data_IF_310353326155
#
_entry.id   IF_310353326155
#
_cell.length_a   1.000
_cell.length_b   1.000
_cell.length_c   1.000
_cell.angle_alpha   90.00
_cell.angle_beta   90.00
_cell.angle_gamma   90.00
#
_symmetry.space_group_name_H-M   'P 1'
#
loop_
_entity.id
_entity.type
_entity.pdbx_description
1 polymer ?
#
# COMPACT_ATOMS: atom_id res chain seq x y z
N UNK A 1 -12.69 -21.63 10.86
CA UNK A 1 -12.32 -20.56 10.58
C UNK A 1 -12.56 -20.48 8.96
N UNK A 2 -12.74 -21.28 8.02
CA UNK A 2 -13.35 -20.69 6.43
C UNK A 2 -14.74 -20.38 6.12
N UNK A 3 -15.71 -20.96 7.24
CA UNK A 3 -17.25 -20.30 7.33
C UNK A 3 -16.92 -18.70 7.55
N UNK A 4 -16.38 -17.96 8.70
CA UNK A 4 -16.47 -16.87 8.60
C UNK A 4 -15.79 -16.15 7.56
N UNK A 5 -14.91 -16.53 6.94
CA UNK A 5 -14.75 -15.52 5.66
C UNK A 5 -15.66 -15.58 4.38
N UNK A 6 -16.15 -16.88 4.33
CA UNK A 6 -17.05 -16.58 3.30
C UNK A 6 -18.49 -15.63 3.42
N UNK A 7 -18.73 -15.58 4.72
CA UNK A 7 -19.67 -14.98 5.41
C UNK A 7 -19.28 -13.83 5.30
N UNK A 8 -18.39 -13.03 5.52
CA UNK A 8 -17.88 -11.87 5.21
C UNK A 8 -18.06 -11.23 4.00
N UNK A 9 -17.45 -12.20 2.79
CA UNK A 9 -17.69 -11.76 0.89
C UNK A 9 -19.14 -12.35 0.73
N UNK A 10 -19.78 -12.68 1.37
CA UNK A 10 -21.35 -13.15 0.86
C UNK A 10 -21.71 -11.45 1.40
N UNK A 11 -21.82 -10.70 2.74
CA UNK A 11 -22.04 -9.33 2.65
C UNK A 11 -21.55 -8.38 2.24
N UNK A 12 -20.20 -8.44 1.49
CA UNK A 12 -19.57 -7.59 0.97
C UNK A 12 -20.49 -7.29 -0.45
N UNK A 13 -20.48 -8.70 -0.93
CA UNK A 13 -21.34 -8.94 -2.24
C UNK A 13 -22.57 -8.21 -1.92
N UNK A 14 -23.21 -8.78 -1.46
CA UNK A 14 -25.00 -7.91 -0.94
C UNK A 14 -25.02 -6.46 -1.00
N UNK A 15 -23.94 -6.24 -0.06
CA UNK A 15 -24.20 -4.33 -0.30
C UNK A 15 -23.47 -3.68 -1.57
N UNK A 16 -22.68 -4.74 -2.03
CA UNK A 16 -22.36 -4.46 -3.52
C UNK A 16 -23.02 -4.32 -4.37
N UNK A 17 -23.80 -5.57 -5.06
CA UNK A 17 -25.03 -5.67 -5.39
C UNK A 17 -26.58 -4.80 -5.13
N UNK A 18 -26.16 -4.23 -4.11
CA UNK A 18 -27.20 -3.66 -3.67
C UNK A 18 -27.19 -1.83 -4.00
N UNK A 19 -25.89 -1.50 -4.12
CA UNK A 19 -25.92 -0.14 -4.63
C UNK A 19 -25.99 0.18 -5.95
N UNK A 20 -26.19 -0.78 -6.77
CA UNK A 20 -26.59 -0.50 -7.99
C UNK A 20 -25.11 -0.27 -9.42
N UNK A 21 -24.00 -0.12 -8.60
CA UNK A 21 -23.01 0.21 -9.49
C UNK A 21 -22.44 -0.26 -10.92
N UNK A 22 -23.48 -1.34 -11.44
CA UNK A 22 -23.26 -2.27 -12.40
C UNK A 22 -24.10 -3.54 -12.59
N UNK A 23 -23.68 -4.31 -13.23
CA UNK A 23 -23.99 -5.53 -13.56
C UNK A 23 -23.75 -6.31 -12.11
N UNK A 24 -24.96 -7.66 -11.67
CA UNK A 24 -24.67 -8.11 -10.35
C UNK A 24 -23.26 -9.13 -10.46
N UNK A 25 -22.22 -9.19 -9.53
CA UNK A 25 -21.52 -9.85 -9.35
C UNK A 25 -21.37 -10.91 -8.13
N UNK A 26 -20.60 -11.93 -8.53
CA UNK A 26 -20.08 -13.15 -8.01
C UNK A 26 -19.68 -13.15 -7.20
N UNK A 27 -19.89 -13.22 -5.28
CA UNK A 27 -18.44 -13.19 -4.51
C UNK A 27 -16.93 -14.04 -5.00
N UNK A 28 -16.70 -14.70 -6.06
CA UNK A 28 -15.52 -15.00 -7.25
C UNK A 28 -15.14 -14.02 -7.77
N UNK A 29 -15.56 -13.64 -8.53
CA UNK A 29 -15.81 -11.94 -8.91
C UNK A 29 -14.62 -11.36 -8.44
N UNK A 30 -15.90 -11.17 -7.19
CA UNK A 30 -15.32 -9.82 -6.38
C UNK A 30 -14.17 -10.24 -5.54
N UNK A 31 -13.80 -11.03 -5.03
CA UNK A 31 -12.69 -11.70 -5.12
C UNK A 31 -11.56 -11.55 -5.80
N UNK A 32 -11.63 -12.14 -7.08
CA UNK A 32 -10.62 -11.93 -7.95
C UNK A 32 -10.17 -10.13 -8.32
N UNK A 33 -11.01 -9.24 -8.38
CA UNK A 33 -11.00 -7.79 -8.11
C UNK A 33 -10.21 -7.97 -7.27
N UNK A 34 -10.58 -7.74 -5.95
CA UNK A 34 -9.95 -7.44 -4.87
C UNK A 34 -8.19 -8.18 -4.89
N UNK A 35 -7.99 -9.32 -5.27
CA UNK A 35 -6.98 -9.46 -5.21
C UNK A 35 -5.96 -9.24 -6.22
N UNK A 36 -6.55 -9.28 -7.94
CA UNK A 36 -5.94 -7.72 -8.58
C UNK A 36 -5.60 -6.71 -8.27
N UNK A 37 -6.14 -6.09 -8.00
CA UNK A 37 -6.27 -4.32 -7.03
C UNK A 37 -5.18 -4.11 -5.86
N UNK A 38 -4.84 -4.88 -4.87
CA UNK A 38 -3.85 -5.19 -4.24
C UNK A 38 -2.82 -6.07 -4.62
N UNK A 39 -2.98 -6.65 -5.73
CA UNK A 39 -1.19 -7.16 -6.56
C UNK A 39 -0.99 -5.78 -7.52
N UNK A 40 -1.74 -4.88 -8.22
CA UNK A 40 -1.12 -3.81 -8.40
C UNK A 40 -0.79 -2.57 -7.39
N UNK A 41 -1.42 -2.66 -6.80
CA UNK A 41 -1.37 -1.87 -5.77
C UNK A 41 0.12 -2.27 -4.73
N UNK A 42 0.51 -3.05 -4.43
CA UNK A 42 1.57 -3.42 -4.05
C UNK A 42 3.00 -3.10 -4.92
N UNK A 43 2.83 -3.81 -7.01
CA UNK A 43 3.42 -3.79 -7.69
C UNK A 43 4.15 -2.12 -7.60
N UNK A 44 2.86 -1.35 -7.43
CA UNK A 44 3.40 -0.09 -7.75
C UNK A 44 3.90 0.90 -6.90
N UNK A 45 3.56 0.91 -5.71
CA UNK A 45 4.19 0.85 -4.21
C UNK A 45 5.81 0.62 -4.19
N UNK A 46 6.06 -0.90 -4.61
CA UNK A 46 7.46 -1.19 -4.69
C UNK A 46 8.09 -0.56 -5.73
N UNK A 47 7.61 -0.06 -6.95
CA UNK A 47 8.32 0.69 -8.10
C UNK A 47 8.35 2.08 -7.37
N UNK A 48 7.67 2.61 -6.97
CA UNK A 48 7.61 3.74 -6.65
C UNK A 48 8.88 4.00 -5.24
N UNK A 49 8.82 2.57 -3.99
CA UNK A 49 9.91 2.70 -3.05
C UNK A 49 11.26 2.77 -3.98
N UNK A 50 11.31 1.88 -5.19
CA UNK A 50 12.74 2.11 -5.70
C UNK A 50 13.38 2.75 -6.73
N UNK A 51 12.26 3.43 -7.12
CA UNK A 51 12.49 4.87 -7.78
C UNK A 51 13.11 6.05 -6.76
N UNK A 52 12.32 6.13 -6.02
CA UNK A 52 12.49 7.39 -4.75
C UNK A 52 14.17 6.34 -4.30
N UNK A 53 14.09 5.22 -3.84
CA UNK A 53 15.64 4.81 -3.69
C UNK A 53 16.79 4.96 -4.19
N UNK A 54 16.56 5.17 -6.10
CA UNK A 54 17.55 5.58 -6.43
C UNK A 54 18.14 6.51 -6.91
N UNK A 55 19.63 6.84 -6.71
CA UNK A 55 20.56 7.65 -6.38
C UNK A 55 21.26 7.98 -7.50
N UNK A 56 20.99 9.24 -7.98
CA UNK A 56 21.24 10.21 -8.90
C UNK A 56 20.49 10.97 -8.76
N UNK A 57 20.99 12.61 -9.49
CA UNK A 57 20.11 13.61 -9.25
C UNK A 57 19.17 14.15 -10.12
N UNK A 58 18.08 13.12 -10.66
CA UNK A 58 16.59 13.15 -10.89
C UNK A 58 15.57 13.82 -10.27
N UNK A 59 14.46 14.01 -11.27
CA UNK A 59 13.12 14.84 -10.16
C UNK A 59 12.71 13.37 -9.36
N UNK A 60 12.10 13.82 -8.68
CA UNK A 60 11.68 13.09 -7.64
C UNK A 60 10.56 12.51 -8.14
N UNK A 61 10.05 11.24 -8.18
CA UNK A 61 9.13 10.14 -8.34
C UNK A 61 7.14 10.53 -8.08
N UNK A 62 6.42 10.68 -9.11
CA UNK A 62 5.61 11.09 -8.83
C UNK A 62 4.80 9.99 -7.76
N UNK A 63 4.41 10.74 -6.70
CA UNK A 63 3.09 9.75 -5.43
C UNK A 63 2.46 8.63 -6.51
N UNK A 64 2.29 7.56 -5.52
CA UNK A 64 1.36 6.86 -6.01
C UNK A 64 -0.28 7.02 -6.71
N UNK A 65 -1.00 6.76 -7.55
CA UNK A 65 -2.34 6.76 -7.80
C UNK A 65 -3.46 6.78 -6.42
N UNK A 66 -4.24 7.81 -6.47
CA UNK A 66 -5.33 8.05 -5.42
C UNK A 66 -5.71 6.43 -4.70
N UNK A 67 -6.83 6.05 -5.86
CA UNK A 67 -7.11 4.36 -5.84
C UNK A 67 -5.73 3.47 -5.11
N UNK A 68 -4.68 3.45 -5.61
CA UNK A 68 -3.39 2.51 -4.62
C UNK A 68 -3.66 2.81 -3.56
N UNK A 69 -3.26 4.33 -3.45
CA UNK A 69 -2.81 4.41 -1.98
C UNK A 69 -4.38 4.46 -0.93
N UNK A 70 -5.51 4.28 -1.37
CA UNK A 70 -6.86 4.05 -0.55
C UNK A 70 -6.26 2.26 -0.54
N UNK A 71 -6.11 1.34 -1.38
CA UNK A 71 -5.86 0.13 -0.99
C UNK A 71 -5.05 -0.20 -0.37
N UNK A 72 -3.70 0.29 -0.65
CA UNK A 72 -2.62 0.71 0.68
C UNK A 72 -2.75 1.12 1.65
N UNK A 73 -3.81 1.64 2.09
CA UNK A 73 -4.37 2.56 3.34
C UNK A 73 -5.16 0.93 3.57
N UNK A 74 -5.85 0.33 3.42
CA UNK A 74 -6.30 -0.82 3.67
C UNK A 74 -5.34 -2.19 4.29
N UNK A 75 -4.61 -2.12 3.17
CA UNK A 75 -3.60 -3.27 3.47
C UNK A 75 -2.46 -2.81 4.44
N UNK A 76 -2.19 -1.29 4.94
CA UNK A 76 -1.13 -1.26 5.28
C UNK A 76 -0.70 -1.15 7.18
N UNK A 77 -1.50 -1.49 7.42
CA UNK A 77 -1.36 -2.18 9.43
C UNK A 77 -0.31 -3.85 8.95
N UNK A 78 -0.39 -4.00 7.78
CA UNK A 78 0.91 -5.47 7.63
C UNK A 78 1.94 -4.43 6.92
N UNK A 79 2.00 -3.41 6.21
CA UNK A 79 3.56 -2.80 5.88
C UNK A 79 4.14 -2.47 6.18
N UNK A 80 4.38 -2.21 7.78
CA UNK A 80 5.76 -1.60 8.56
C UNK A 80 6.79 -2.39 7.97
N UNK A 81 8.08 -1.56 7.33
CA UNK A 81 9.09 -2.22 7.05
C UNK A 81 9.79 -2.90 7.61
N UNK A 82 10.21 -4.10 7.97
CA UNK A 82 11.13 -5.24 8.71
C UNK A 82 12.94 -4.18 8.89
N UNK A 83 12.28 -3.04 9.38
CA UNK A 83 13.67 -1.82 9.85
C UNK A 83 14.97 -3.27 10.23
N UNK A 84 15.76 -3.54 9.42
CA UNK A 84 16.78 -4.55 10.23
C UNK A 84 18.03 -3.22 10.46
N UNK A 85 18.75 -3.50 11.49
CA UNK A 85 19.45 -2.44 11.95
C UNK A 85 20.82 -2.74 11.89
N UNK A 86 20.82 -3.70 11.07
CA UNK A 86 22.45 -4.59 10.40
C UNK A 86 22.61 -4.32 9.09
N UNK A 87 21.45 -3.92 8.29
CA UNK A 87 21.84 -3.88 6.71
C UNK A 87 22.20 -2.06 6.55
N UNK A 88 23.01 -2.27 6.04
CA UNK A 88 24.04 -1.18 5.80
C UNK A 88 23.14 0.21 4.66
N UNK A 89 22.40 -0.92 4.10
CA UNK A 89 21.61 -0.17 2.56
C UNK A 89 20.08 0.41 2.95
N UNK A 90 19.67 -0.29 4.26
CA UNK A 90 18.06 0.04 4.50
C UNK A 90 18.13 1.62 5.14
N UNK A 91 17.98 2.46 4.04
CA UNK A 91 17.19 3.79 4.47
C UNK A 91 16.05 4.01 4.88
N UNK A 92 15.63 3.79 6.22
CA UNK A 92 14.51 3.90 7.18
C UNK A 92 14.02 5.62 6.13
N UNK A 93 12.83 5.97 5.73
CA UNK A 93 12.56 7.11 5.84
C UNK A 93 11.03 6.98 7.01
N UNK A 94 12.25 7.43 8.03
CA UNK A 94 10.74 8.24 9.05
C UNK A 94 9.98 9.26 8.78
N UNK A 95 8.75 8.82 8.55
CA UNK A 95 7.99 10.02 8.48
C UNK A 95 7.51 10.24 9.77
N UNK A 96 8.15 11.51 10.67
CA UNK A 96 7.49 11.60 11.58
C UNK A 96 6.27 12.49 11.29
N UNK A 97 5.18 12.58 11.65
CA UNK A 97 4.22 13.16 11.37
C UNK A 97 3.80 14.54 12.67
N UNK A 98 4.75 15.19 12.30
CA UNK A 98 4.81 16.43 13.59
C UNK A 98 4.33 17.88 12.33
N UNK A 99 2.90 18.39 13.04
CA UNK A 99 2.27 19.61 13.01
C UNK A 99 2.36 19.95 10.96
N UNK A 100 2.13 18.83 10.52
CA UNK A 100 1.29 19.55 8.97
C UNK A 100 2.09 19.74 8.02
N UNK A 101 3.40 19.64 8.21
CA UNK A 101 4.57 20.71 7.08
C UNK A 101 5.44 19.01 6.96
N UNK A 102 5.38 18.65 5.92
CA UNK A 102 6.61 17.52 5.78
C UNK A 102 7.71 18.10 5.29
N UNK A 103 8.63 17.88 5.79
CA UNK A 103 9.93 17.53 6.17
C UNK A 103 10.58 16.79 6.18
N UNK A 104 11.49 16.40 4.36
CA UNK A 104 12.23 15.47 4.19
C UNK A 104 13.49 15.15 5.01
N UNK A 105 14.16 14.81 6.01
CA UNK A 105 15.43 14.72 6.71
C UNK A 105 16.03 13.79 6.37
N UNK A 106 16.83 13.82 5.86
CA UNK A 106 17.92 12.31 5.28
C UNK A 106 19.20 12.58 6.46
N UNK A 107 18.67 11.98 7.63
CA UNK A 107 19.87 12.07 8.76
C UNK A 107 20.54 10.37 7.90
N UNK A 108 21.66 10.89 7.32
CA UNK A 108 23.22 9.95 7.24
C UNK A 108 23.03 9.63 8.99
N UNK A 109 23.11 8.11 9.37
CA UNK A 109 23.39 7.91 10.71
C UNK A 109 24.97 7.33 10.38
N UNK A 110 26.02 8.65 10.46
CA UNK A 110 27.26 8.28 10.23
C UNK A 110 27.93 7.02 11.36
N UNK A 111 27.97 5.62 10.72
CA UNK A 111 28.61 4.51 11.84
C UNK A 111 30.02 5.07 11.79
N UNK A 112 30.65 5.02 13.66
CA UNK A 112 31.36 5.63 14.24
C UNK A 112 32.44 4.35 13.91
#
# INVERSE_FOLDING_TARGET
MIFKKNTAWTEVTTIFNAGGYGPQRSQQQLKKIWENSKGKAKKDHAAYKREVMRTGGGTPPKKEDDETAKVLGIISGKLDDLGNDFDCGTRQMRVNSENGHSVVFSSIQRCY
#
